data_IF_059357440355
#
_entry.id   IF_059357440355
#
_cell.length_a   1.000
_cell.length_b   1.000
_cell.length_c   1.000
_cell.angle_alpha   90.00
_cell.angle_beta   90.00
_cell.angle_gamma   90.00
#
_symmetry.space_group_name_H-M   'P 1'
#
loop_
_entity.id
_entity.type
_entity.pdbx_description
1 polymer ?
#
# COMPACT_ATOMS: atom_id res chain seq x y z
N UNK A 1 1.06 -5.90 -8.59
CA UNK A 1 1.88 -7.71 -8.23
C UNK A 1 1.04 -7.99 -7.03
N UNK A 2 1.56 -9.15 -6.65
CA UNK A 2 0.95 -9.46 -5.46
C UNK A 2 1.60 -10.15 -4.51
N UNK A 3 2.10 -8.87 -2.88
CA UNK A 3 3.40 -8.85 -2.57
C UNK A 3 3.04 -9.50 -1.23
N UNK A 4 4.00 -10.00 -0.59
CA UNK A 4 3.96 -10.60 0.91
C UNK A 4 4.16 -9.14 1.37
N UNK A 5 3.37 -9.59 2.68
CA UNK A 5 3.44 -8.28 3.54
C UNK A 5 4.92 -7.53 4.11
N UNK A 6 5.94 -8.58 3.96
CA UNK A 6 7.19 -7.82 3.96
C UNK A 6 7.65 -7.06 2.27
N UNK A 7 6.96 -7.92 1.86
CA UNK A 7 7.34 -6.86 0.30
C UNK A 7 6.45 -5.59 -0.05
N UNK A 8 5.30 -5.60 0.53
CA UNK A 8 4.66 -4.55 0.63
C UNK A 8 5.09 -3.23 1.41
N UNK A 9 6.03 -3.27 2.52
CA UNK A 9 6.57 -2.50 3.51
C UNK A 9 7.93 -2.14 2.84
N UNK A 10 8.54 -3.12 1.85
CA UNK A 10 9.91 -2.55 1.48
C UNK A 10 9.53 -1.53 -0.16
N UNK A 11 8.58 -1.60 -0.35
CA UNK A 11 7.80 -1.50 -1.63
C UNK A 11 7.48 0.50 -1.27
N UNK A 12 6.92 0.51 0.09
CA UNK A 12 6.40 1.71 0.89
C UNK A 12 7.42 2.41 1.51
N UNK A 13 8.84 1.57 1.41
CA UNK A 13 9.72 2.66 2.09
C UNK A 13 10.93 2.96 0.57
N UNK A 14 10.49 1.83 -0.40
CA UNK A 14 11.50 2.21 -1.28
C UNK A 14 10.93 3.51 -2.06
N UNK A 15 9.20 3.85 -2.25
CA UNK A 15 8.77 4.33 -3.23
C UNK A 15 9.21 6.06 -2.40
N UNK A 16 9.62 5.99 -0.72
CA UNK A 16 9.62 7.26 0.31
C UNK A 16 11.13 7.39 -0.50
N UNK A 17 11.91 6.36 -0.50
CA UNK A 17 13.86 6.82 -1.12
C UNK A 17 13.21 7.59 -2.43
N UNK A 18 12.31 7.12 -3.15
CA UNK A 18 12.52 7.51 -4.41
C UNK A 18 11.50 8.55 -4.93
N UNK A 19 10.61 9.54 -3.99
CA UNK A 19 10.59 10.26 -3.83
C UNK A 19 9.30 10.25 -4.74
N UNK A 20 8.09 8.78 -4.50
CA UNK A 20 7.30 8.09 -5.39
C UNK A 20 5.73 8.43 -4.14
N UNK A 21 4.86 8.62 -4.62
CA UNK A 21 3.58 8.75 -3.54
C UNK A 21 2.85 7.37 -3.98
N UNK A 22 2.70 6.60 -2.95
CA UNK A 22 2.04 5.36 -2.53
C UNK A 22 0.13 5.95 -2.42
N UNK A 23 -0.70 5.69 -3.71
CA UNK A 23 -1.84 5.86 -3.81
C UNK A 23 -2.78 5.06 -3.02
N UNK A 24 -2.90 3.61 -3.31
CA UNK A 24 -3.62 2.58 -3.09
C UNK A 24 -2.98 1.33 -2.48
N UNK A 25 -3.51 1.11 -1.21
CA UNK A 25 -3.29 -0.09 -1.03
C UNK A 25 -4.42 -1.15 -0.60
N UNK A 26 -4.30 -1.98 -1.09
CA UNK A 26 -5.16 -3.53 -0.73
C UNK A 26 -4.98 -4.81 -0.41
N UNK A 27 -5.55 -5.09 0.60
CA UNK A 27 -5.14 -6.54 0.84
C UNK A 27 -6.51 -7.82 0.81
N UNK A 28 -5.39 -8.88 1.15
CA UNK A 28 -6.40 -10.04 0.54
C UNK A 28 -5.61 -11.09 1.27
N UNK A 29 -6.13 -12.64 1.14
CA UNK A 29 -5.59 -13.72 1.32
C UNK A 29 -4.95 -14.33 0.28
N UNK A 30 -3.31 -15.02 0.26
CA UNK A 30 -2.80 -15.69 -0.40
C UNK A 30 -3.53 -17.26 -0.37
N UNK A 31 -3.87 -18.10 -1.52
CA UNK A 31 -3.84 -19.56 -1.12
C UNK A 31 -2.96 -20.46 -1.74
N UNK A 32 -1.95 -19.61 -2.38
CA UNK A 32 -0.40 -20.62 -2.93
C UNK A 32 -1.17 -21.84 -4.14
N UNK A 33 -1.50 -21.64 -5.35
CA UNK A 33 -2.01 -19.77 -5.36
C UNK A 33 -3.11 -19.71 -5.73
N UNK A 34 -3.64 -18.23 -5.69
CA UNK A 34 -4.28 -17.76 -5.55
C UNK A 34 -4.80 -16.83 -4.67
N UNK A 35 -5.06 -15.54 -5.29
CA UNK A 35 -5.31 -14.31 -4.30
C UNK A 35 -6.60 -14.05 -4.73
N UNK A 36 -7.29 -13.93 -3.24
CA UNK A 36 -8.85 -13.44 -2.96
C UNK A 36 -8.19 -12.02 -2.64
N UNK A 37 -8.91 -10.71 -2.77
CA UNK A 37 -9.14 -9.72 -2.53
C UNK A 37 -10.29 -9.22 -1.60
N UNK A 38 -10.12 -8.83 -0.54
CA UNK A 38 -11.08 -7.90 0.45
C UNK A 38 -11.15 -6.63 0.25
N UNK A 39 -12.39 -6.19 -0.75
CA UNK A 39 -12.28 -4.82 -1.36
C UNK A 39 -13.00 -4.15 -0.07
N UNK A 40 -12.67 -4.11 1.44
CA UNK A 40 -13.09 -3.69 2.83
C UNK A 40 -11.48 -3.28 3.18
N UNK A 41 -10.59 -3.91 2.81
CA UNK A 41 -9.50 -3.41 3.13
C UNK A 41 -8.60 -2.14 2.53
N UNK A 42 -9.31 -1.87 1.60
CA UNK A 42 -9.01 -0.84 0.81
C UNK A 42 -8.37 0.68 1.41
N UNK A 43 -7.20 0.44 1.54
CA UNK A 43 -6.94 1.84 1.86
C UNK A 43 -6.41 2.80 0.48
N UNK A 44 -7.24 4.57 0.57
CA UNK A 44 -6.75 4.93 -0.43
C UNK A 44 -6.51 6.39 -0.10
N UNK A 45 -5.27 6.71 -0.46
CA UNK A 45 -4.71 7.78 0.08
C UNK A 45 -4.62 9.06 -1.07
N UNK A 46 -5.58 8.71 -2.06
CA UNK A 46 -5.53 10.21 -2.69
C UNK A 46 -6.94 11.14 -2.24
N UNK A 47 -7.83 10.60 -0.49
CA UNK A 47 -8.58 11.26 0.19
C UNK A 47 -7.69 12.89 0.95
N UNK A 48 -6.35 12.59 0.55
CA UNK A 48 -5.03 13.48 0.92
C UNK A 48 -4.61 13.98 0.19
N UNK A 49 -4.14 13.65 -1.04
CA UNK A 49 -3.36 14.23 -2.16
C UNK A 49 -2.91 15.08 -2.16
N UNK A 50 -1.72 15.41 -1.98
CA UNK A 50 -1.48 17.73 -2.13
C UNK A 50 -1.49 18.03 -0.39
N UNK A 51 -2.10 17.33 0.68
CA UNK A 51 -2.19 17.89 1.85
C UNK A 51 -1.30 17.44 2.25
N UNK A 52 -0.68 15.89 2.37
CA UNK A 52 0.78 15.48 3.38
C UNK A 52 1.48 15.63 2.61
N UNK A 53 3.04 15.12 3.04
CA UNK A 53 3.97 14.63 2.71
C UNK A 53 4.45 14.06 2.33
N UNK A 54 5.47 12.96 0.85
CA UNK A 54 5.37 11.61 1.00
C UNK A 54 5.64 11.00 1.75
N UNK A 55 6.98 11.29 2.40
CA UNK A 55 6.81 10.49 3.70
C UNK A 55 5.72 10.09 5.28
N UNK A 56 4.88 11.13 5.07
CA UNK A 56 3.93 11.07 6.37
C UNK A 56 3.12 9.91 5.27
N UNK A 57 2.59 10.13 4.23
CA UNK A 57 1.91 9.54 3.40
C UNK A 57 2.16 8.01 3.05
N UNK A 58 3.56 7.63 2.80
CA UNK A 58 4.22 6.37 2.98
C UNK A 58 4.07 5.43 4.08
N UNK A 59 4.69 6.49 5.34
CA UNK A 59 4.48 6.13 6.66
C UNK A 59 3.01 5.63 6.97
N UNK A 60 2.16 6.18 7.08
CA UNK A 60 0.43 5.61 7.26
C UNK A 60 0.24 4.49 6.38
N UNK A 61 0.46 4.57 4.94
CA UNK A 61 0.43 3.31 3.65
C UNK A 61 1.17 2.00 4.87
N UNK A 62 2.05 1.91 4.95
CA UNK A 62 3.18 1.08 6.03
C UNK A 62 2.04 0.76 7.51
N UNK A 63 1.54 1.90 8.12
CA UNK A 63 0.50 1.66 9.26
C UNK A 63 -0.48 0.85 8.77
N UNK A 64 -0.87 1.26 7.89
CA UNK A 64 -2.39 0.22 6.87
C UNK A 64 -2.19 -0.94 7.03
N UNK A 65 -0.71 -1.20 6.26
CA UNK A 65 -0.45 -2.72 5.86
C UNK A 65 -0.16 -3.38 7.47
N UNK A 66 0.00 -3.32 8.29
CA UNK A 66 0.56 -3.56 9.67
C UNK A 66 -0.33 -3.81 10.13
N UNK A 67 -1.61 -3.10 10.10
CA UNK A 67 -2.98 -3.06 10.39
C UNK A 67 -3.93 -4.26 10.49
N UNK A 68 -3.49 -4.52 8.84
CA UNK A 68 -4.23 -5.80 7.96
C UNK A 68 -3.39 -7.24 8.28
N UNK A 69 -2.13 -6.97 8.29
CA UNK A 69 -1.65 -7.93 8.89
C UNK A 69 -2.00 -8.74 10.41
N UNK A 70 -1.84 -7.71 11.02
CA UNK A 70 -3.06 -8.09 12.47
C UNK A 70 -4.24 -8.52 12.33
N UNK A 71 -4.93 -8.46 11.30
CA UNK A 71 -6.24 -8.62 11.09
C UNK A 71 -6.07 -10.01 10.69
N UNK A 72 -4.62 -10.50 9.83
CA UNK A 72 -4.79 -12.04 9.37
C UNK A 72 -4.78 -11.70 7.70
N UNK A 73 -4.34 -10.55 6.76
CA UNK A 73 -4.42 -10.58 5.78
C UNK A 73 -2.79 -10.89 5.55
N UNK A 74 -2.66 -11.49 4.06
CA UNK A 74 -1.59 -12.47 3.45
C UNK A 74 -0.72 -11.95 2.47
N UNK A 75 -2.07 -11.34 1.54
CA UNK A 75 -1.02 -10.37 0.58
C UNK A 75 -1.63 -9.34 -0.26
N UNK A 76 -0.63 -8.21 -0.57
CA UNK A 76 -1.20 -7.23 -1.07
C UNK A 76 -0.56 -6.57 -2.51
N UNK A 77 -1.94 -5.42 -2.81
CA UNK A 77 -2.03 -4.41 -4.02
C UNK A 77 -1.30 -3.51 -3.50
N UNK A 78 -0.27 -2.91 -4.41
CA UNK A 78 -0.21 -1.49 -4.15
C UNK A 78 -0.27 -0.78 -5.14
N UNK A 79 -0.45 0.83 -5.28
CA UNK A 79 -0.66 1.50 -6.42
C UNK A 79 0.31 2.60 -6.38
N UNK A 80 0.98 2.76 -7.54
CA UNK A 80 1.92 4.49 -6.83
C UNK A 80 1.13 5.12 -7.90
N UNK A 81 1.42 6.52 -7.55
CA UNK A 81 1.03 7.54 -8.27
C UNK A 81 3.16 7.93 -8.98
N UNK A 82 3.24 8.07 -9.97
CA UNK A 82 4.25 8.41 -10.50
C UNK A 82 4.21 9.95 -11.10
N UNK A 83 4.87 10.71 -10.64
CA UNK A 83 4.28 12.49 -11.65
C UNK A 83 2.79 12.89 -12.49
N UNK A 84 2.03 13.12 -11.74
CA UNK A 84 0.94 13.68 -12.21
C UNK A 84 1.19 14.52 -13.07
N UNK A 85 1.86 14.64 -14.31
CA UNK A 85 2.14 15.88 -15.21
C UNK A 85 1.11 16.48 -14.99
N UNK A 86 1.45 17.97 -14.45
CA UNK A 86 0.80 19.20 -14.66
C UNK A 86 -0.06 19.69 -15.98
#
# INVERSE_FOLDING_TARGET
>A
MKLSPKAAIEVCEEATRRGVFVGIVEAGHWYNPGFQPDMSTRWDSLKFYKDIDIKLNNDIAIENINGDVTDGYTAFLITVISQVSD
#
